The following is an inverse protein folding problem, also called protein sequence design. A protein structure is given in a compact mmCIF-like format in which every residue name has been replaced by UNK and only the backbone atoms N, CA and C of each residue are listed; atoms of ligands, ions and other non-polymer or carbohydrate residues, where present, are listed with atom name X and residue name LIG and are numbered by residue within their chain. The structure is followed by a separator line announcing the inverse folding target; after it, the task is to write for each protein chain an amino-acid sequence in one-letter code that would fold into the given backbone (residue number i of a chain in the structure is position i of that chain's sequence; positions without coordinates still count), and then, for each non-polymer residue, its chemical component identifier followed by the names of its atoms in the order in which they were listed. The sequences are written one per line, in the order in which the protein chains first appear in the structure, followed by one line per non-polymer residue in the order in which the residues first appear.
data_IF_063194114812
#
_entry.id   IF_063194114812
#
_cell.length_a   1.000
_cell.length_b   1.000
_cell.length_c   1.000
_cell.angle_alpha   90.00
_cell.angle_beta   90.00
_cell.angle_gamma   90.00
#
_symmetry.space_group_name_H-M   'P 1'
#
loop_
_entity.id
_entity.type
_entity.pdbx_description
1 polymer ?
#
# COMPACT_ATOMS: atom_id res chain seq x y z
N UNK A 1 -2.85 3.14 4.64
CA UNK A 1 -1.99 2.91 3.28
C UNK A 1 -2.53 1.82 2.49
N UNK A 2 -3.25 0.94 3.00
CA UNK A 2 -3.77 0.17 1.50
C UNK A 2 -5.21 0.68 0.84
N UNK A 3 -6.07 1.42 1.70
CA UNK A 3 -7.30 1.76 0.30
C UNK A 3 -7.01 2.99 -0.33
N UNK A 4 -6.12 3.99 -0.04
CA UNK A 4 -5.78 5.85 -0.55
C UNK A 4 -5.80 6.19 -1.32
N UNK A 5 -4.64 5.27 -1.72
CA UNK A 5 -4.09 5.86 -3.11
C UNK A 5 -2.94 4.83 -3.96
N UNK A 6 -3.37 3.31 -3.54
CA UNK A 6 -2.52 2.42 -4.48
C UNK A 6 -3.60 1.23 -4.86
N UNK A 7 -5.02 1.64 -4.89
CA UNK A 7 -5.92 1.36 -5.75
C UNK A 7 -5.82 0.11 -6.85
N UNK A 8 -5.29 1.25 -7.84
CA UNK A 8 -4.59 0.88 -9.09
C UNK A 8 -4.32 0.26 -9.74
N UNK A 9 -2.68 0.22 -8.73
CA UNK A 9 -1.82 -0.78 -8.86
C UNK A 9 -1.87 -1.92 -8.10
N UNK A 10 -2.87 -2.41 -7.23
CA UNK A 10 -3.11 -3.25 -7.10
C UNK A 10 -4.20 -3.86 -7.45
N UNK A 11 -5.14 -3.64 -8.18
CA UNK A 11 -6.06 -3.95 -9.07
C UNK A 11 -5.37 -4.72 -10.49
N UNK A 12 -4.18 -3.86 -10.79
CA UNK A 12 -3.60 -4.32 -12.04
C UNK A 12 -3.05 -5.62 -11.29
N UNK A 13 -2.43 -5.62 -10.08
CA UNK A 13 -1.88 -6.64 -9.65
C UNK A 13 -2.69 -7.80 -9.24
N UNK A 14 -3.85 -7.80 -8.69
CA UNK A 14 -5.11 -8.98 -8.44
C UNK A 14 -5.61 -9.56 -9.91
N UNK A 15 -6.12 -8.24 -11.06
CA UNK A 15 -6.67 -9.20 -12.06
C UNK A 15 -5.05 -10.01 -13.13
N UNK A 16 -3.93 -9.65 -12.97
CA UNK A 16 -3.20 -10.72 -13.43
C UNK A 16 -2.74 -12.08 -12.55
N UNK A 17 -2.69 -11.92 -11.10
CA UNK A 17 -2.39 -13.16 -10.03
C UNK A 17 -3.61 -13.68 -10.18
N UNK A 18 -4.62 -13.36 -9.95
CA UNK A 18 -5.58 -14.16 -10.53
C UNK A 18 -6.00 -15.25 -11.27
N UNK A 19 -5.43 -15.42 -12.39
CA UNK A 19 -4.69 -16.03 -13.17
C UNK A 19 -3.81 -17.56 -13.06
N UNK A 20 -3.06 -16.94 -12.30
CA UNK A 20 -1.64 -17.86 -12.16
C UNK A 20 -1.73 -18.46 -10.71
N UNK A 21 -2.63 -17.71 -9.64
CA UNK A 21 -2.00 -17.79 -8.58
C UNK A 21 -2.26 -19.20 -7.53
N UNK A 22 -2.85 -20.18 -8.33
CA UNK A 22 -3.26 -21.50 -8.33
C UNK A 22 -2.28 -22.24 -7.96
N UNK A 23 -1.90 -21.75 -9.12
CA UNK A 23 0.01 -22.17 -9.93
C UNK A 23 1.28 -22.29 -8.83
N UNK A 24 0.68 -21.23 -8.26
CA UNK A 24 2.08 -20.98 -7.29
C UNK A 24 1.62 -21.68 -5.68
N UNK A 25 0.50 -22.65 -5.65
CA UNK A 25 0.41 -23.26 -4.32
C UNK A 25 1.24 -24.82 -4.75
N UNK A 26 2.36 -24.97 -3.73
CA UNK A 26 2.87 -26.39 -3.98
C UNK A 26 2.06 -27.51 -4.03
N UNK A 27 2.76 -28.29 -5.02
CA UNK A 27 1.79 -29.82 -4.76
C UNK A 27 1.74 -30.60 -3.95
N UNK A 28 1.01 -30.90 -3.14
CA UNK A 28 1.06 -32.33 -1.99
C UNK A 28 0.37 -33.72 -3.13
N UNK A 29 1.37 -34.84 -2.74
CA UNK A 29 1.00 -36.13 -2.87
C UNK A 29 -0.24 -36.16 -2.04
N UNK A 30 -1.08 -37.11 -2.85
CA UNK A 30 -2.70 -37.30 -1.91
C UNK A 30 -3.68 -36.54 -2.37
N UNK A 31 -3.39 -35.18 -2.24
CA UNK A 31 -4.61 -34.10 -2.64
C UNK A 31 -4.79 -33.42 -4.68
N UNK A 32 -5.58 -33.48 -5.27
CA UNK A 32 -5.81 -33.08 -6.16
C UNK A 32 -5.72 -31.78 -6.00
N UNK A 33 -4.79 -31.23 -6.97
CA UNK A 33 -3.96 -29.96 -7.55
C UNK A 33 -5.91 -29.35 -7.66
N UNK A 34 -5.50 -28.30 -6.96
CA UNK A 34 -6.72 -27.06 -7.87
C UNK A 34 -6.78 -27.03 -9.79
N UNK A 35 -8.00 -26.58 -10.11
CA UNK A 35 -7.37 -26.05 -11.60
C UNK A 35 -7.41 -25.09 -12.02
N UNK A 36 -6.55 -24.61 -12.50
CA UNK A 36 -6.01 -23.39 -12.89
C UNK A 36 -6.71 -22.36 -13.46
N UNK A 37 -7.69 -23.20 -14.28
CA UNK A 37 -8.48 -21.79 -14.83
C UNK A 37 -10.10 -21.67 -14.49
N UNK A 38 -9.66 -22.19 -13.15
CA UNK A 38 -11.51 -22.05 -12.10
C UNK A 38 -11.06 -20.70 -11.85
N UNK A 39 -12.35 -20.37 -12.78
CA UNK A 39 -12.92 -18.53 -12.53
C UNK A 39 -13.29 -17.88 -11.32
N UNK A 40 -13.70 -18.90 -10.81
CA UNK A 40 -14.95 -18.69 -9.16
C UNK A 40 -14.20 -19.02 -8.25
N UNK A 41 -13.74 -17.97 -7.75
CA UNK A 41 -12.94 -17.51 -6.46
C UNK A 41 -13.58 -18.05 -5.37
N UNK A 42 -15.03 -18.14 -5.44
CA UNK A 42 -15.86 -18.63 -4.28
C UNK A 42 -15.48 -20.24 -4.05
N UNK A 43 -15.25 -20.59 -5.07
CA UNK A 43 -14.63 -21.92 -4.25
C UNK A 43 -13.20 -22.29 -3.68
N UNK A 44 -12.35 -20.96 -4.08
CA UNK A 44 -11.18 -21.02 -3.11
C UNK A 44 -11.31 -20.57 -1.78
N UNK A 45 -10.73 -20.34 -0.41
CA UNK A 45 -10.92 -20.40 0.97
C UNK A 45 -11.11 -21.68 1.43
N UNK A 46 -12.19 -21.71 2.18
CA UNK A 46 -12.57 -22.43 3.12
C UNK A 46 -13.30 -23.24 2.66
N UNK A 47 -13.73 -23.12 1.72
CA UNK A 47 -14.91 -24.21 0.38
C UNK A 47 -13.53 -25.23 -0.20
N UNK A 48 -12.59 -25.01 0.06
CA UNK A 48 -11.68 -26.25 -0.93
C UNK A 48 -10.09 -26.54 -0.07
N UNK A 49 -9.66 -27.43 0.54
CA UNK A 49 -9.34 -28.30 1.28
C UNK A 49 -7.90 -27.71 0.88
N UNK A 50 -7.17 -27.68 -0.21
CA UNK A 50 -5.86 -27.24 -0.43
C UNK A 50 -5.60 -25.75 -0.28
N UNK A 51 -6.62 -24.84 -0.48
CA UNK A 51 -6.22 -23.48 -0.29
C UNK A 51 -7.15 -22.93 1.56
N UNK A 52 -7.71 -23.16 1.45
CA UNK A 52 -8.31 -23.79 3.15
C UNK A 52 -6.46 -24.00 3.98
N UNK A 53 -6.00 -24.65 3.98
CA UNK A 53 -5.04 -25.39 4.51
C UNK A 53 -3.59 -24.76 4.30
N UNK A 54 -3.59 -23.50 3.42
CA UNK A 54 -2.92 -22.55 3.20
C UNK A 54 -3.12 -21.29 4.37
N UNK A 55 -4.47 -21.30 4.09
CA UNK A 55 -4.89 -20.13 5.23
C UNK A 55 -4.76 -20.25 7.09
N UNK A 56 -4.67 -21.87 6.61
CA UNK A 56 -4.87 -22.53 7.83
C UNK A 56 -3.64 -21.86 8.99
N UNK A 57 -3.63 -21.58 10.16
CA UNK A 57 -2.82 -20.85 11.05
C UNK A 57 -1.94 -22.04 11.52
N UNK A 58 -0.65 -21.89 11.03
CA UNK A 58 0.19 -22.75 11.35
C UNK A 58 0.42 -23.92 12.68
N UNK A 59 -0.02 -23.25 13.59
CA UNK A 59 -0.36 -23.49 15.11
C UNK A 59 -1.29 -25.13 15.14
N UNK A 60 -1.98 -24.39 14.13
CA UNK A 60 -3.13 -25.54 14.08
C UNK A 60 -3.31 -26.72 13.16
N UNK A 61 -2.16 -26.48 12.01
CA UNK A 61 -2.24 -27.35 11.25
C UNK A 61 -2.24 -28.89 11.32
N UNK A 62 -1.85 -29.25 12.62
CA UNK A 62 -2.29 -30.81 13.09
C UNK A 62 -3.76 -31.07 13.24
N UNK A 63 -4.25 -30.40 13.29
CA UNK A 63 -6.31 -30.29 14.24
C UNK A 63 -6.71 -30.11 12.71
N UNK A 64 -6.23 -29.25 11.60
CA UNK A 64 -6.56 -29.01 10.26
C UNK A 64 -6.25 -30.61 9.48
N UNK A 65 -5.02 -31.08 9.45
CA UNK A 65 -4.97 -32.11 8.52
C UNK A 65 -5.66 -33.31 9.34
N UNK A 66 -5.82 -33.41 10.67
CA UNK A 66 -6.70 -34.42 10.93
C UNK A 66 -7.89 -34.78 10.47
N UNK A 67 -8.70 -33.34 10.25
CA UNK A 67 -10.33 -33.82 9.90
C UNK A 67 -10.34 -32.49 8.78
N UNK A 68 -10.04 -32.18 7.70
CA UNK A 68 -10.07 -31.02 6.69
C UNK A 68 -10.95 -30.71 6.67
N UNK A 69 -12.53 -31.27 5.99
CA UNK A 69 -13.56 -30.82 6.01
C UNK A 69 -14.55 -30.43 7.07
N UNK A 70 -14.15 -30.67 8.75
CA UNK A 70 -14.47 -30.30 9.71
C UNK A 70 -14.10 -29.26 9.95
N UNK A 71 -12.96 -29.19 10.28
CA UNK A 71 -12.12 -27.62 10.38
C UNK A 71 -12.53 -26.55 9.18
N UNK A 72 -12.77 -27.16 7.95
CA UNK A 72 -13.05 -26.10 7.08
C UNK A 72 -14.38 -25.24 7.25
N UNK A 73 -15.21 -26.20 7.79
CA UNK A 73 -16.80 -26.24 7.97
C UNK A 73 -16.97 -25.07 9.69
N UNK A 74 -16.29 -25.62 10.12
CA UNK A 74 -16.31 -25.30 11.87
C UNK A 74 -15.72 -23.56 11.61
N UNK A 75 -14.76 -23.55 11.02
CA UNK A 75 -14.46 -21.97 10.54
C UNK A 75 -15.70 -21.19 9.38
N UNK A 76 -15.77 -21.99 8.58
CA UNK A 76 -16.92 -21.06 7.97
C UNK A 76 -18.23 -20.72 8.62
N UNK A 77 -18.40 -21.75 9.80
CA UNK A 77 -19.63 -21.22 10.45
C UNK A 77 -19.77 -20.75 11.60
N UNK A 78 -17.71 -19.88 12.05
CA UNK A 78 -17.55 -19.32 13.15
C UNK A 78 -17.51 -19.82 14.38
N UNK A 79 -17.15 -21.22 14.60
CA UNK A 79 -16.89 -22.50 15.66
C UNK A 79 -15.83 -22.12 15.94
N UNK A 80 -14.75 -21.67 15.00
CA UNK A 80 -13.41 -21.83 14.89
C UNK A 80 -13.15 -20.27 14.14
N UNK A 81 -12.76 -19.36 15.57
CA UNK A 81 -11.83 -18.22 14.43
C UNK A 81 -10.79 -17.84 14.37
N UNK A 82 -10.44 -17.35 13.57
CA UNK A 82 -9.06 -17.53 13.17
C UNK A 82 -8.93 -15.74 12.68
N UNK A 83 -7.95 -15.19 13.65
CA UNK A 83 -7.35 -13.59 13.32
C UNK A 83 -6.29 -13.60 13.18
N UNK A 84 -5.75 -12.02 12.76
CA UNK A 84 -4.76 -12.09 11.88
C UNK A 84 -3.24 -12.03 12.39
N UNK A 85 -3.11 -12.31 13.42
CA UNK A 85 -2.22 -12.69 14.69
C UNK A 85 -1.72 -14.04 14.36
N UNK A 86 -3.12 -15.03 13.81
CA UNK A 86 -2.57 -16.48 13.94
C UNK A 86 -2.49 -16.83 12.24
N UNK A 87 -0.74 -16.42 11.94
CA UNK A 87 -0.01 -16.54 11.11
C UNK A 87 -0.51 -17.44 9.92
N UNK A 88 -1.10 -17.52 8.52
CA UNK A 88 -1.15 -18.60 7.83
C UNK A 88 -0.07 -19.32 7.33
N UNK A 89 -0.05 -20.79 6.86
CA UNK A 89 0.72 -21.60 6.65
C UNK A 89 1.35 -21.48 5.40
N UNK A 90 1.01 -20.74 4.57
CA UNK A 90 1.36 -20.03 3.25
C UNK A 90 3.08 -19.16 3.81
N UNK A 91 2.75 -18.35 4.69
CA UNK A 91 4.28 -18.04 5.19
C UNK A 91 5.19 -18.16 5.49
N UNK A 92 5.39 -19.64 5.78
CA UNK A 92 6.19 -20.86 6.10
C UNK A 92 6.79 -21.81 4.83
N UNK A 93 7.90 -22.12 5.02
CA UNK A 93 8.08 -23.22 4.00
C UNK A 93 7.37 -24.48 4.40
N UNK A 94 7.23 -25.66 2.92
CA UNK A 94 6.51 -26.69 3.59
C UNK A 94 6.99 -27.43 5.15
N UNK A 95 6.07 -27.90 5.91
CA UNK A 95 6.87 -28.66 6.74
C UNK A 95 7.58 -27.94 7.48
N UNK A 96 7.65 -26.74 8.08
CA UNK A 96 9.31 -25.88 8.69
C UNK A 96 8.49 -25.32 9.79
N UNK A 97 7.35 -25.27 9.90
CA UNK A 97 6.79 -24.92 11.39
C UNK A 97 7.34 -25.48 12.47
N UNK A 98 8.19 -24.70 13.64
CA UNK A 98 8.58 -24.99 14.76
C UNK A 98 7.79 -24.91 16.01
N UNK A 99 7.29 -25.01 16.99
CA UNK A 99 6.20 -24.72 18.02
C UNK A 99 7.15 -24.60 19.05
N UNK A 100 8.29 -24.87 19.28
CA UNK A 100 9.64 -24.49 19.79
C UNK A 100 10.33 -23.21 19.49
N UNK A 101 10.33 -22.69 17.93
CA UNK A 101 11.08 -21.82 17.50
C UNK A 101 10.09 -21.01 16.49
N UNK A 102 8.96 -20.32 16.50
CA UNK A 102 8.13 -19.96 15.26
C UNK A 102 8.65 -19.34 14.62
N UNK A 103 9.76 -18.39 14.84
CA UNK A 103 10.49 -17.58 13.83
C UNK A 103 10.73 -18.44 12.44
N UNK A 104 11.79 -19.86 12.53
CA UNK A 104 12.09 -20.92 11.84
C UNK A 104 11.44 -20.40 10.65
N UNK A 105 11.82 -19.88 9.37
CA UNK A 105 11.34 -20.38 8.09
C UNK A 105 10.67 -19.54 8.28
N UNK A 106 10.03 -18.59 8.74
CA UNK A 106 8.70 -17.57 9.04
C UNK A 106 9.28 -16.51 7.55
N UNK A 107 8.39 -16.28 6.98
CA UNK A 107 8.36 -15.35 5.93
C UNK A 107 8.85 -15.96 4.20
N UNK A 108 9.30 -16.96 4.57
CA UNK A 108 9.92 -17.58 3.63
C UNK A 108 9.28 -18.51 2.94
N UNK A 109 8.13 -18.90 3.13
CA UNK A 109 7.07 -19.98 2.33
C UNK A 109 7.19 -19.70 0.91
N UNK A 110 7.12 -20.76 0.12
CA UNK A 110 7.23 -21.20 -1.31
C UNK A 110 5.63 -20.25 -2.20
N UNK A 111 4.69 -20.43 -1.92
CA UNK A 111 4.13 -19.89 -1.65
C UNK A 111 3.55 -18.25 -1.81
N UNK A 112 4.17 -17.36 -0.73
CA UNK A 112 4.76 -16.28 -0.87
C UNK A 112 5.89 -15.63 -2.06
N UNK A 113 6.89 -16.11 -1.79
CA UNK A 113 7.73 -16.03 -2.76
C UNK A 113 7.50 -15.87 -4.01
N UNK A 114 6.63 -17.12 -4.42
CA UNK A 114 6.04 -17.08 -6.20
C UNK A 114 5.36 -15.55 -5.96
N UNK A 115 4.16 -15.40 -5.28
CA UNK A 115 3.59 -13.91 -5.34
C UNK A 115 4.35 -12.89 -4.80
N UNK A 116 5.31 -12.64 -4.80
CA UNK A 116 6.25 -11.70 -4.30
C UNK A 116 6.45 -11.60 -5.76
N UNK A 117 7.24 -12.84 -6.30
CA UNK A 117 8.15 -12.46 -7.25
C UNK A 117 7.12 -11.97 -8.46
N UNK A 118 5.73 -12.71 -8.23
CA UNK A 118 4.77 -11.90 -9.54
C UNK A 118 4.79 -10.81 -9.67
N UNK A 119 4.64 -10.01 -8.38
CA UNK A 119 4.13 -8.64 -8.40
C UNK A 119 5.67 -7.91 -8.56
N UNK A 120 6.62 -8.32 -8.06
CA UNK A 120 7.70 -6.96 -8.12
C UNK A 120 8.52 -7.38 -9.40
N UNK A 121 9.13 -9.13 -9.83
CA UNK A 121 9.75 -9.22 -10.96
C UNK A 121 9.22 -9.92 -12.11
N UNK A 122 7.92 -10.67 -11.56
CA UNK A 122 7.01 -10.83 -12.99
C UNK A 122 6.73 -11.96 -13.15
N UNK A 123 6.13 -12.65 -14.01
CA UNK A 123 5.18 -13.65 -13.79
C UNK A 123 6.81 -15.04 -14.02
N UNK A 124 7.60 -14.74 -15.22
CA UNK A 124 8.82 -15.64 -15.63
C UNK A 124 9.52 -16.28 -14.19
N UNK A 125 9.17 -14.98 -12.90
CA UNK A 125 10.17 -15.56 -12.25
C UNK A 125 9.87 -15.94 -10.48
N UNK A 126 8.19 -16.17 -10.96
CA UNK A 126 7.29 -16.54 -9.48
C UNK A 126 7.68 -17.91 -9.53
N UNK A 127 7.81 -18.28 -10.73
CA UNK A 127 7.53 -20.05 -10.80
C UNK A 127 9.39 -20.63 -10.34
N UNK A 128 10.67 -19.52 -10.42
CA UNK A 128 11.87 -19.81 -9.99
C UNK A 128 12.01 -20.40 -9.01
N UNK A 129 12.69 -21.55 -9.42
CA UNK A 129 13.55 -23.07 -7.97
C UNK A 129 14.75 -22.33 -7.25
N UNK A 130 15.52 -21.43 -8.13
CA UNK A 130 16.99 -20.64 -7.62
C UNK A 130 16.99 -19.57 -7.53
N UNK A 131 17.77 -18.73 -6.81
CA UNK A 131 18.03 -17.47 -6.34
C UNK A 131 18.81 -16.36 -7.48
N UNK A 132 18.53 -15.51 -7.30
CA UNK A 132 19.66 -14.82 -7.89
C UNK A 132 18.19 -13.70 -9.10
N UNK A 133 18.65 -12.48 -9.50
CA UNK A 133 18.19 -11.77 -10.72
C UNK A 133 17.69 -12.55 -11.67
N UNK A 134 16.18 -11.31 -12.05
CA UNK A 134 15.78 -11.93 -13.43
C UNK A 134 16.28 -10.81 -14.64
N UNK A 135 16.64 -11.50 -16.07
CA UNK A 135 16.38 -11.02 -17.19
C UNK A 135 15.20 -10.24 -17.34
N UNK A 136 14.28 -9.30 -17.12
CA UNK A 136 13.06 -9.08 -17.13
C UNK A 136 12.43 -7.27 -16.90
N UNK A 137 12.09 -7.12 -18.08
CA UNK A 137 11.14 -5.92 -17.00
C UNK A 137 10.01 -6.26 -15.79
N UNK A 138 10.37 -5.76 -15.13
CA UNK A 138 9.59 -5.99 -13.84
C UNK A 138 9.64 -4.56 -13.07
N UNK A 139 7.77 -4.58 -11.77
CA UNK A 139 7.76 -3.73 -11.77
C UNK A 139 9.37 -2.79 -10.34
N UNK A 140 9.85 -4.02 -9.74
CA UNK A 140 11.37 -3.44 -8.94
C UNK A 140 11.94 -2.71 -9.92
N UNK A 141 12.16 -3.13 -11.51
CA UNK A 141 12.75 -2.17 -12.17
C UNK A 141 12.39 -0.78 -12.15
N UNK A 142 11.33 -0.82 -12.81
CA UNK A 142 10.53 0.23 -13.54
C UNK A 142 10.22 0.90 -12.24
N UNK A 143 10.11 0.59 -10.55
CA UNK A 143 9.96 1.45 -9.79
C UNK A 143 11.68 1.97 -9.01
N UNK A 144 12.61 1.54 -9.28
CA UNK A 144 14.22 1.45 -8.96
C UNK A 144 13.83 0.78 -7.57
N UNK A 145 13.25 -0.42 -7.71
CA UNK A 145 13.38 -1.10 -5.84
C UNK A 145 15.25 -1.73 -6.02
N UNK A 146 15.66 -1.28 -5.31
CA UNK A 146 17.19 -1.88 -5.07
C UNK A 146 16.91 -2.69 -3.88
N UNK A 147 16.21 -2.92 -3.26
CA UNK A 147 15.75 -3.83 -1.96
C UNK A 147 14.19 -4.35 -1.63
N UNK A 148 14.19 -5.34 -0.98
CA UNK A 148 13.11 -5.86 -0.45
C UNK A 148 13.26 -5.40 1.33
N UNK A 149 11.89 -5.16 1.46
CA UNK A 149 11.57 -4.23 2.46
C UNK A 149 10.65 -4.85 3.43
N UNK A 150 10.23 -4.75 4.89
CA UNK A 150 8.93 -5.56 5.59
C UNK A 150 8.00 -5.24 4.89
N UNK A 151 7.61 -3.92 4.17
CA UNK A 151 6.34 -3.48 4.11
C UNK A 151 6.12 -3.94 1.90
N UNK A 152 6.96 -4.49 1.37
CA UNK A 152 6.82 -5.15 0.03
C UNK A 152 6.37 -6.89 0.61
N UNK A 153 6.82 -7.29 1.16
CA UNK A 153 6.43 -8.43 2.02
C UNK A 153 5.38 -8.68 2.56
N UNK A 154 4.82 -7.72 3.33
CA UNK A 154 3.74 -7.67 4.00
C UNK A 154 2.75 -7.40 3.06
N UNK A 155 2.61 -6.45 1.89
CA UNK A 155 2.14 -6.31 1.07
C UNK A 155 1.70 -7.85 -0.18
N UNK A 156 2.59 -8.42 -0.40
CA UNK A 156 2.80 -9.78 -1.19
C UNK A 156 1.85 -10.64 -0.26
N UNK A 157 2.20 -10.84 0.92
CA UNK A 157 1.32 -11.57 1.95
C UNK A 157 -0.13 -11.34 1.70
N UNK A 158 -0.52 -9.75 1.64
CA UNK A 158 -1.78 -10.04 1.87
C UNK A 158 -2.51 -9.91 0.53
N UNK A 159 -1.95 -9.43 -0.57
CA UNK A 159 -2.20 -9.63 -1.81
C UNK A 159 -2.42 -11.62 -1.98
N UNK A 160 -1.48 -12.58 -1.60
CA UNK A 160 -1.36 -13.73 -1.61
C UNK A 160 -2.51 -14.23 -0.76
N UNK A 161 -2.85 -13.89 0.39
CA UNK A 161 -3.92 -14.50 1.48
C UNK A 161 -5.46 -14.17 0.39
N UNK A 162 -5.53 -12.84 0.48
CA UNK A 162 -6.81 -12.10 -0.48
C UNK A 162 -7.39 -13.26 -1.92
N UNK A 163 -6.12 -13.60 -2.43
CA UNK A 163 -6.03 -14.14 -3.72
C UNK A 163 -6.46 -15.60 -4.09
N UNK A 164 -6.03 -16.23 -2.40
CA UNK A 164 -6.74 -17.64 -1.85
C UNK A 164 -7.76 -17.77 -1.64
N UNK A 165 -8.32 -16.68 -0.41
CA UNK A 165 -9.68 -16.89 -0.17
C UNK A 165 -10.69 -17.07 -0.97
N UNK A 166 -11.79 -17.27 -0.26
CA UNK A 166 -13.30 -17.07 -0.99
C UNK A 166 -14.08 -15.61 -0.96
N UNK A 167 -13.58 -14.50 -0.79
CA UNK A 167 -13.85 -12.89 -1.30
C UNK A 167 -14.01 -13.24 -2.90
N UNK A 168 -14.72 -12.90 -3.86
CA UNK A 168 -14.91 -12.58 -4.96
C UNK A 168 -14.26 -11.15 -4.92
N UNK A 169 -14.42 -9.93 -3.91
CA UNK A 169 -14.60 -8.80 -3.87
C UNK A 169 -13.68 -7.87 -3.23
N UNK A 170 -12.86 -7.41 -3.55
CA UNK A 170 -11.54 -6.60 -2.80
C UNK A 170 -12.22 -6.31 -1.21
N UNK A 171 -11.84 -6.75 0.07
CA UNK A 171 -12.52 -6.16 1.08
C UNK A 171 -11.42 -6.11 1.91
N UNK A 172 -10.83 -5.55 3.33
CA UNK A 172 -10.47 -5.36 3.77
C UNK A 172 -10.60 -6.83 5.38
N UNK A 173 -11.71 -6.80 5.48
CA UNK A 173 -12.46 -7.80 6.53
C UNK A 173 -13.12 -9.03 5.52
N UNK A 174 -12.07 -10.52 5.96
CA UNK A 174 -12.68 -11.25 5.64
C UNK A 174 -13.19 -12.45 6.87
N UNK A 175 -14.38 -11.95 7.15
CA UNK A 175 -15.00 -12.28 8.37
C UNK A 175 -14.43 -11.49 9.38
N UNK A 176 -14.07 -12.16 10.30
CA UNK A 176 -12.95 -11.52 11.27
C UNK A 176 -11.71 -11.69 11.67
N UNK A 177 -11.11 -12.15 10.26
CA UNK A 177 -9.62 -11.54 9.52
C UNK A 177 -9.67 -10.51 9.40
N UNK A 178 -8.88 -9.34 9.48
CA UNK A 178 -8.26 -8.18 8.86
C UNK A 178 -7.22 -8.83 8.14
N UNK A 179 -7.07 -7.93 6.89
CA UNK A 179 -5.97 -7.83 5.77
C UNK A 179 -5.28 -6.58 6.41
N UNK A 180 -5.60 -5.58 7.08
CA UNK A 180 -4.68 -4.47 7.70
C UNK A 180 -3.76 -5.12 8.81
N UNK A 181 -4.52 -5.75 9.69
CA UNK A 181 -3.68 -6.48 11.26
C UNK A 181 -2.59 -7.17 10.42
N UNK A 182 -2.96 -8.15 9.37
CA UNK A 182 -1.73 -9.41 8.71
C UNK A 182 -0.91 -8.03 7.83
N UNK A 183 -1.05 -7.06 7.48
CA UNK A 183 0.03 -6.19 6.82
C UNK A 183 1.17 -6.09 8.38
N UNK A 184 0.33 -4.87 9.42
CA UNK A 184 1.14 -4.50 10.49
C UNK A 184 1.53 -5.33 10.98
N UNK A 185 1.10 -6.62 11.45
CA UNK A 185 1.59 -7.96 12.30
C UNK A 185 2.76 -7.98 11.70
N UNK A 186 3.27 -8.64 10.69
CA UNK A 186 4.27 -8.87 9.33
C UNK A 186 5.48 -7.41 9.11
N UNK A 187 4.91 -6.47 9.58
CA UNK A 187 6.09 -5.13 9.61
C UNK A 187 6.25 -5.27 11.12
N UNK A 188 5.75 -4.94 11.63
CA UNK A 188 5.96 -5.29 13.19
C UNK A 188 7.11 -6.42 13.85
N UNK A 189 6.72 -7.60 12.92
CA UNK A 189 8.14 -8.00 13.16
C UNK A 189 9.59 -8.25 12.45
N UNK A 190 9.85 -7.16 12.14
CA UNK A 190 10.80 -6.14 11.98
C UNK A 190 10.85 -4.92 12.79
N UNK A 191 10.13 -4.87 13.77
CA UNK A 191 10.45 -3.74 14.47
C UNK A 191 12.06 -3.65 15.23
N UNK A 192 12.70 -4.13 15.25
CA UNK A 192 13.99 -4.23 15.82
C UNK A 192 14.79 -4.78 14.58
N UNK A 193 15.62 -3.12 14.11
CA UNK A 193 16.37 -3.69 12.62
C UNK A 193 17.63 -4.36 12.81
N UNK A 194 18.07 -4.59 14.36
CA UNK A 194 19.35 -4.90 14.82
C UNK A 194 18.96 -6.46 15.44
N UNK A 195 18.05 -7.17 15.42
CA UNK A 195 17.53 -8.53 15.58
C UNK A 195 18.48 -8.95 14.43
N UNK A 196 19.33 -10.38 14.50
CA UNK A 196 19.82 -11.28 13.67
C UNK A 196 18.40 -12.00 12.62
N UNK A 197 17.76 -12.04 13.32
CA UNK A 197 16.64 -12.99 12.30
C UNK A 197 15.85 -11.80 11.35
N UNK A 198 15.38 -10.09 11.48
CA UNK A 198 15.33 -9.70 10.58
C UNK A 198 16.46 -9.24 9.65
N UNK A 199 17.46 -8.78 10.17
CA UNK A 199 18.43 -9.09 9.20
C UNK A 199 18.65 -10.16 7.97
N UNK A 200 18.75 -11.65 8.34
CA UNK A 200 18.91 -12.69 8.13
C UNK A 200 17.62 -12.65 7.04
N UNK A 201 16.86 -12.53 7.57
CA UNK A 201 15.21 -12.83 6.35
C UNK A 201 15.17 -11.49 5.07
N UNK A 202 15.60 -10.63 5.97
CA UNK A 202 15.94 -9.52 4.46
C UNK A 202 16.88 -9.72 3.99
N UNK A 203 18.04 -10.08 4.02
CA UNK A 203 19.04 -10.66 3.57
C UNK A 203 18.59 -11.83 2.52
N UNK A 204 18.23 -12.51 3.01
CA UNK A 204 17.68 -13.89 1.59
C UNK A 204 17.23 -13.64 1.03
N UNK A 205 16.17 -12.03 1.37
CA UNK A 205 14.99 -11.99 0.15
C UNK A 205 15.72 -11.03 -0.86
N UNK A 206 16.52 -10.15 0.14
CA UNK A 206 17.19 -9.26 -0.87
C UNK A 206 18.21 -10.19 -2.21
N UNK A 207 19.29 -11.28 -1.40
CA UNK A 207 19.53 -12.32 -2.13
C UNK A 207 18.81 -13.30 -3.24
N UNK A 208 17.40 -13.48 -2.99
CA UNK A 208 16.38 -14.36 -3.93
C UNK A 208 15.76 -13.66 -4.78
N UNK A 209 15.52 -12.16 -4.54
CA UNK A 209 14.69 -11.28 -5.70
C UNK A 209 16.19 -10.46 -6.61
N UNK A 210 16.92 -10.33 -6.02
CA UNK A 210 18.00 -9.23 -6.79
C UNK A 210 19.40 -10.15 -7.09
N UNK A 211 19.93 -11.29 -6.19
CA UNK A 211 21.10 -12.05 -6.56
C UNK A 211 22.00 -11.12 -5.69
N UNK A 212 22.14 -10.43 -4.97
CA UNK A 212 22.53 -8.83 -4.24
C UNK A 212 22.64 -9.53 -2.69
N UNK A 213 23.68 -10.00 -1.97
CA UNK A 213 23.94 -9.75 -0.16
C UNK A 213 23.83 -8.11 0.20
N UNK A 214 24.63 -7.41 -1.14
CA UNK A 214 24.76 -6.72 -0.95
C UNK A 214 24.16 -5.00 -1.53
N UNK A 215 22.94 -4.54 -0.86
CA UNK A 215 22.98 -3.28 -0.44
C UNK A 215 23.95 -2.55 -1.02
N UNK A 216 24.18 -1.65 -2.12
CA UNK A 216 25.35 -0.77 -2.39
C UNK A 216 25.02 0.09 -1.27
N UNK A 217 26.68 0.28 -0.04
CA UNK A 217 26.62 1.46 0.88
C UNK A 217 25.70 2.66 0.66
N UNK A 218 24.34 3.36 0.54
CA UNK A 218 23.92 4.54 0.81
C UNK A 218 24.56 5.01 1.71
N UNK A 219 25.82 5.66 1.97
CA UNK A 219 26.25 6.18 2.88
C UNK A 219 25.01 7.34 3.07
N UNK A 220 24.63 7.12 3.66
CA UNK A 220 23.62 8.10 4.41
C UNK A 220 24.19 9.62 4.86
N UNK A 221 24.47 10.21 3.68
CA UNK A 221 24.96 11.67 4.31
C UNK A 221 24.58 12.26 5.38
N UNK A 222 25.41 12.01 6.14
CA UNK A 222 25.39 12.43 7.95
C UNK A 222 24.41 13.92 8.21
N UNK A 223 23.24 13.55 8.59
CA UNK A 223 22.19 14.42 8.34
C UNK A 223 22.43 15.50 9.13
N UNK A 224 23.57 15.23 9.75
CA UNK A 224 24.12 15.76 11.53
C UNK A 224 23.87 17.82 11.02
N UNK A 225 24.42 18.48 9.60
CA UNK A 225 24.75 19.78 9.62
C UNK A 225 23.62 20.74 8.72
N UNK A 226 22.72 19.73 7.83
CA UNK A 226 22.42 19.78 6.34
C UNK A 226 20.77 20.76 7.01
N UNK A 227 20.07 21.33 6.94
CA UNK A 227 18.34 21.37 6.69
C UNK A 227 18.29 20.57 5.22
N UNK A 228 17.12 20.25 5.18
CA UNK A 228 16.71 19.21 4.36
C UNK A 228 15.76 20.67 3.37
N UNK A 229 15.94 20.14 1.88
CA UNK A 229 15.12 21.54 1.36
C UNK A 229 14.08 21.80 1.13
N UNK A 230 13.12 20.28 1.79
CA UNK A 230 11.82 20.49 2.46
C UNK A 230 11.60 21.17 3.62
N UNK A 231 12.39 21.28 4.26
CA UNK A 231 12.82 21.85 5.86
C UNK A 231 12.76 23.44 5.43
N UNK A 232 13.86 23.77 4.82
CA UNK A 232 14.14 25.49 3.87
C UNK A 232 12.97 25.96 3.14
N UNK A 233 11.74 25.13 2.31
CA UNK A 233 11.00 25.34 1.96
C UNK A 233 9.74 25.78 2.92
N UNK A 234 9.44 24.53 3.36
CA UNK A 234 8.61 25.39 4.53
C UNK A 234 8.93 26.40 5.58
N UNK A 235 10.35 26.24 6.18
CA UNK A 235 10.14 27.94 6.66
C UNK A 235 10.56 29.36 5.86
N UNK A 236 10.55 29.24 4.67
CA UNK A 236 10.39 30.17 3.24
C UNK A 236 9.09 30.46 3.23
N UNK A 237 8.13 29.48 3.34
CA UNK A 237 7.13 29.42 3.11
C UNK A 237 6.42 30.31 4.64
N UNK A 238 6.69 29.74 5.15
CA UNK A 238 5.95 30.16 7.33
C UNK A 238 6.78 31.78 6.80
N UNK A 239 7.99 32.34 6.56
CA UNK A 239 7.95 33.36 6.38
C UNK A 239 7.30 34.84 5.72
N UNK A 240 7.37 33.90 4.63
CA UNK A 240 6.26 34.60 3.63
C UNK A 240 4.96 34.75 4.22
N UNK A 241 4.28 34.12 4.43
CA UNK A 241 3.17 33.95 5.47
C UNK A 241 2.68 35.06 6.76
N UNK A 242 4.07 35.13 7.32
CA UNK A 242 4.51 36.14 8.33
C UNK A 242 4.36 37.37 7.98
N UNK A 243 4.98 37.44 7.06
CA UNK A 243 5.45 38.63 6.56
C UNK A 243 3.94 39.13 5.62
N UNK A 244 3.38 38.67 5.19
CA UNK A 244 2.02 38.92 4.53
C UNK A 244 1.12 39.53 5.85
N UNK A 245 0.96 38.74 6.66
CA UNK A 245 0.09 39.12 7.65
C UNK A 245 0.63 40.29 8.54
N UNK A 246 1.98 40.74 9.04
CA UNK A 246 2.38 41.68 8.97
C UNK A 246 2.15 43.16 8.12
N UNK A 247 2.77 43.12 6.61
CA UNK A 247 1.63 43.99 6.23
C UNK A 247 0.47 43.85 6.12
N UNK A 248 -0.66 43.37 6.04
CA UNK A 248 -1.77 43.00 6.13
C UNK A 248 -2.30 44.44 7.54
N UNK A 249 -1.72 43.54 8.75
CA UNK A 249 -1.46 44.32 9.92
C UNK A 249 -1.45 45.68 10.08
N UNK A 250 -0.16 46.11 9.51
CA UNK A 250 -0.03 47.63 9.65
C UNK A 250 -0.97 48.18 8.16
N UNK A 251 -1.82 47.54 7.22
CA UNK A 251 -2.66 48.40 6.32
C UNK A 251 -3.65 48.61 7.10
N UNK A 252 -4.51 47.87 8.18
CA UNK A 252 -5.32 47.71 8.76
C UNK A 252 -5.63 49.28 9.87
N UNK A 253 -3.98 49.43 10.34
CA UNK A 253 -3.42 50.21 11.53
C UNK A 253 -3.56 51.90 11.16
N UNK A 254 -3.48 51.74 9.43
CA UNK A 254 -3.18 53.09 8.98
C UNK A 254 -4.76 53.58 8.32
N UNK A 255 -5.28 52.80 8.02
CA UNK A 255 -7.10 53.00 8.09
C UNK A 255 -7.66 53.51 9.47
N UNK A 256 -7.09 52.81 10.16
CA UNK A 256 -8.17 53.10 11.66
C UNK A 256 -7.55 54.68 11.73
N UNK A 257 -6.88 55.48 11.54
CA UNK A 257 -6.34 56.96 12.15
C UNK A 257 -6.48 57.82 11.36
N UNK A 258 -7.18 57.57 9.95
CA UNK A 258 -8.01 59.23 9.34
C UNK A 258 -9.40 59.44 9.62
N UNK A 259 -9.54 59.78 10.92
CA UNK A 259 -10.89 60.46 11.09
C UNK A 259 -10.35 61.66 11.93
N UNK A 260 -9.65 62.76 11.81
CA UNK A 260 -9.84 63.79 12.20
C UNK A 260 -9.00 65.05 12.06
N UNK A 261 -10.04 66.03 11.52
CA UNK A 261 -10.03 67.52 11.74
C UNK A 261 -9.29 67.94 10.13
N UNK A 262 -10.27 68.93 9.41
CA UNK A 262 -10.27 70.18 9.18
C UNK A 262 -9.08 71.06 8.69
N UNK A 263 -9.19 71.64 7.77
CA UNK A 263 -8.71 73.34 7.42
C UNK A 263 -7.85 74.04 6.16
N UNK A 264 -8.14 74.61 5.27
CA UNK A 264 -8.64 75.51 4.50
C UNK A 264 -7.08 76.26 4.20
N UNK A 265 -6.55 77.02 3.08
CA UNK A 265 -6.84 77.59 2.09
C UNK A 265 -6.08 78.13 1.54
N UNK A 266 -6.50 78.63 -0.20
CA UNK A 266 -5.91 79.55 -0.69
C UNK A 266 -4.59 78.78 -2.21
N UNK A 267 -5.24 78.48 -3.83
CA UNK A 267 -5.44 79.64 -4.60
C UNK A 267 -4.33 79.65 -5.45
N UNK A 268 -3.80 78.87 -6.52
CA UNK A 268 -4.31 79.65 -7.79
C UNK A 268 -3.84 79.12 -9.11
N UNK A 269 -4.79 78.78 -9.79
CA UNK A 269 -5.40 78.84 -11.45
C UNK A 269 -4.27 77.83 -12.66
N UNK A 270 -4.59 76.94 -13.14
CA UNK A 270 -5.33 77.73 -14.74
C UNK A 270 -5.48 76.28 -15.24
N UNK A 271 -6.34 76.65 -16.43
CA UNK A 271 -7.30 75.44 -17.04
C UNK A 271 -6.98 74.77 -17.71
N UNK A 272 -7.70 73.67 -18.06
CA UNK A 272 -8.37 73.11 -19.23
C UNK A 272 -8.81 72.27 -19.58
N UNK A 273 -9.91 72.37 -20.05
CA UNK A 273 -11.30 71.81 -20.67
C UNK A 273 -11.40 70.17 -20.88
N UNK A 274 -12.58 69.53 -20.44
CA UNK A 274 -13.38 68.42 -20.45
C UNK A 274 -14.05 68.18 -21.89
N UNK A 275 -14.79 67.52 -22.61
CA UNK A 275 -15.52 66.35 -22.27
C UNK A 275 -15.40 64.61 -22.37
N UNK A 276 -15.42 64.10 -21.49
CA UNK A 276 -16.96 63.39 -21.07
C UNK A 276 -17.76 62.68 -22.43
N UNK A 277 -17.65 60.99 -22.48
CA UNK A 277 -18.57 60.30 -22.62
C UNK A 277 -18.69 59.22 -21.86
N UNK A 278 -19.57 59.31 -20.78
CA UNK A 278 -20.83 58.41 -20.20
C UNK A 278 -21.52 57.01 -20.89
N UNK A 279 -21.36 55.78 -20.73
CA UNK A 279 -22.29 54.94 -19.49
C UNK A 279 -22.54 53.64 -20.00
N UNK A 280 -22.89 52.40 -19.67
CA UNK A 280 -23.45 51.79 -19.21
C UNK A 280 -23.08 50.26 -19.13
N UNK A 281 -22.86 49.75 -18.34
CA UNK A 281 -24.03 48.74 -17.19
C UNK A 281 -24.89 47.73 -18.35
N UNK A 282 -24.48 46.66 -17.79
CA UNK A 282 -26.12 46.06 -17.79
C UNK A 282 -25.87 44.26 -17.96
N UNK A 283 -25.76 43.72 -16.73
CA UNK A 283 -25.85 42.08 -16.53
C UNK A 283 -27.50 42.09 -16.32
N UNK A 284 -28.19 40.72 -16.51
CA UNK A 284 -27.59 39.31 -16.50
C UNK A 284 -28.94 38.52 -17.41
N UNK A 285 -28.88 37.40 -17.85
CA UNK A 285 -30.24 36.47 -17.62
C UNK A 285 -29.58 35.15 -17.99
N UNK A 286 -29.61 34.32 -17.79
CA UNK A 286 -30.94 33.58 -17.21
C UNK A 286 -31.60 32.87 -18.70
N UNK A 287 -32.15 31.57 -18.42
CA UNK A 287 -32.96 30.74 -18.93
C UNK A 287 -32.39 28.56 -19.76
N UNK A 288 -32.77 28.31 -19.58
CA UNK A 288 -33.56 27.08 -19.84
C UNK A 288 -34.05 27.42 -21.27
N UNK A 289 -34.58 25.94 -21.52
CA UNK A 289 -35.26 24.39 -20.88
C UNK A 289 -34.75 23.44 -22.20
N UNK A 290 -34.81 22.26 -22.31
CA UNK A 290 -36.01 21.04 -22.49
C UNK A 290 -35.49 21.30 -23.99
N UNK A 291 -35.78 19.93 -24.61
CA UNK A 291 -36.18 18.55 -24.67
C UNK A 291 -35.74 17.54 -25.28
N UNK A 292 -35.85 16.17 -24.99
CA UNK A 292 -36.50 15.12 -25.86
C UNK A 292 -35.47 14.69 -27.49
N UNK A 293 -35.36 13.45 -27.76
CA UNK A 293 -35.68 12.11 -27.17
C UNK A 293 -35.14 11.42 -28.34
N UNK A 294 -35.74 9.47 -28.12
CA UNK A 294 -34.76 8.66 -28.89
C UNK A 294 -33.36 8.19 -28.52
#
# INVERSE_FOLDING_TARGET
MLDGYSGKGRLDDLGQLKKEVLGFIPKREGIASLALNNQNKSSHGWAHVTTARLLCPCNRLDEFDSNPKKFCRDVENGVIMIMADDLPCFLYPKDKYNPNNVEEGLLRGEYLRSVFCFIYTGPRTATKEAPGPSSGPGKAKLYNMTRVTPQSIAYAAVVGRFSICGQDKWALEDGSYKLEDLFNTIVELFDDPNDPWCIETLEWWNQWVFGSLRAPNIVLANPLLVPTVKAMLQQQHAARRAALQVAANITDASEGSRSNTNGNTGDTTMANAIPAYNSNSIQPEEAESSDEED
#
